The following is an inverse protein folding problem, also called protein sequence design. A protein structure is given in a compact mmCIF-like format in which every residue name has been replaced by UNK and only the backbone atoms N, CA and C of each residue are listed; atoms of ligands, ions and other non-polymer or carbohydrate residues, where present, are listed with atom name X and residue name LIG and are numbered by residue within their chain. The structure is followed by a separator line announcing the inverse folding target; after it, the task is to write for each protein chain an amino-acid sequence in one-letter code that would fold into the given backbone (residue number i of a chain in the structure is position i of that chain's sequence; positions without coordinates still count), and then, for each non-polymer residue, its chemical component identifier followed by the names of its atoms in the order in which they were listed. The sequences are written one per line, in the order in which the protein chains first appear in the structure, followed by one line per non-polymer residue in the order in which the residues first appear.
data_IF_687177089683
#
_entry.id   IF_687177089683
#
_cell.length_a   1.000
_cell.length_b   1.000
_cell.length_c   1.000
_cell.angle_alpha   90.00
_cell.angle_beta   90.00
_cell.angle_gamma   90.00
#
_symmetry.space_group_name_H-M   'P 1'
#
loop_
_entity.id
_entity.type
_entity.pdbx_description
1 polymer ?
#
# COMPACT_ATOMS: atom_id res chain seq x y z
N UNK A 1 23.22 -15.29 5.65
CA UNK A 1 21.95 -15.65 5.60
C UNK A 1 21.27 -15.58 6.67
N UNK A 2 20.05 -14.67 6.66
CA UNK A 2 18.82 -14.23 7.46
C UNK A 2 17.60 -15.97 7.82
N UNK A 3 17.33 -15.93 9.32
CA UNK A 3 16.45 -16.73 8.91
C UNK A 3 15.49 -16.49 8.35
N UNK A 4 14.32 -16.86 7.64
CA UNK A 4 13.27 -16.79 6.55
C UNK A 4 11.84 -16.93 7.81
N UNK A 5 11.66 -15.92 7.88
CA UNK A 5 9.89 -15.79 8.65
C UNK A 5 8.93 -15.20 7.50
N UNK A 6 7.95 -16.07 7.95
CA UNK A 6 6.51 -15.87 7.33
C UNK A 6 5.45 -15.43 8.01
N UNK A 7 4.62 -14.26 7.46
CA UNK A 7 3.63 -13.47 7.99
C UNK A 7 2.22 -13.84 6.94
N UNK A 8 1.15 -14.21 7.62
CA UNK A 8 -0.49 -14.34 6.96
C UNK A 8 -1.18 -13.12 7.32
N UNK A 9 -1.60 -12.24 6.87
CA UNK A 9 -2.79 -11.61 6.95
C UNK A 9 -2.30 -10.56 8.72
N UNK A 10 -1.62 -10.63 9.07
CA UNK A 10 -0.94 -9.48 10.01
C UNK A 10 -1.06 -7.51 9.61
N UNK A 11 -1.54 -7.52 10.81
CA UNK A 11 -1.61 -6.03 10.53
C UNK A 11 -0.37 -5.69 11.13
N UNK A 12 0.31 -4.35 10.41
CA UNK A 12 1.25 -3.98 10.24
C UNK A 12 1.12 -2.24 11.14
N UNK A 13 1.79 -2.00 12.10
CA UNK A 13 0.89 -0.14 12.53
C UNK A 13 2.18 0.53 12.65
N UNK A 14 2.06 1.75 12.51
CA UNK A 14 2.82 3.06 12.29
C UNK A 14 2.28 3.84 13.90
N UNK A 15 2.68 3.37 15.27
CA UNK A 15 2.18 3.92 15.83
C UNK A 15 0.99 3.78 15.55
N UNK A 16 0.37 4.94 16.57
CA UNK A 16 -1.58 4.86 16.28
C UNK A 16 -2.24 5.18 15.42
N UNK A 17 -0.99 6.26 14.38
CA UNK A 17 -1.16 6.84 13.15
C UNK A 17 -1.81 5.84 12.00
N UNK A 18 -1.00 5.31 11.82
CA UNK A 18 -1.77 4.49 10.40
C UNK A 18 -1.64 3.09 10.01
N UNK A 19 -2.26 1.98 9.69
CA UNK A 19 -2.18 0.33 9.84
C UNK A 19 -2.19 0.05 8.40
N UNK A 20 -2.06 -1.17 8.11
CA UNK A 20 -2.45 -2.13 6.63
C UNK A 20 -1.80 -3.50 7.35
N UNK A 21 -2.93 -4.51 6.51
CA UNK A 21 -2.51 -5.54 6.70
C UNK A 21 -2.77 -6.52 5.02
N UNK A 22 -1.18 -6.80 5.02
CA UNK A 22 -1.02 -7.58 3.78
C UNK A 22 -1.40 -9.21 3.87
N UNK A 23 -1.71 -9.83 2.97
CA UNK A 23 -2.25 -11.08 2.84
C UNK A 23 -0.78 -12.04 3.05
N UNK A 24 0.42 -12.06 2.88
CA UNK A 24 1.47 -12.55 3.00
C UNK A 24 2.59 -11.47 3.16
N UNK A 25 3.28 -12.15 3.66
CA UNK A 25 4.68 -11.73 3.75
C UNK A 25 5.75 -12.35 4.30
N UNK A 26 7.29 -12.72 3.16
CA UNK A 26 8.02 -12.95 3.60
C UNK A 26 9.36 -11.93 3.78
N UNK A 27 10.07 -12.77 5.15
CA UNK A 27 11.38 -11.93 4.93
C UNK A 27 12.64 -12.79 5.51
N UNK A 28 13.82 -12.44 4.96
CA UNK A 28 14.21 -12.80 4.78
C UNK A 28 15.97 -12.03 4.85
N UNK A 29 17.04 -12.88 5.81
CA UNK A 29 17.88 -11.44 6.19
C UNK A 29 17.92 -9.95 6.25
N UNK A 30 18.22 -9.34 5.24
CA UNK A 30 17.50 -7.44 5.04
C UNK A 30 16.78 -7.64 4.08
N UNK A 31 16.14 -8.27 3.45
CA UNK A 31 15.03 -8.45 2.71
C UNK A 31 13.88 -8.78 2.50
N UNK A 32 12.51 -8.43 2.15
CA UNK A 32 11.57 -8.35 2.51
C UNK A 32 10.75 -8.34 1.07
N UNK A 33 9.34 -9.59 1.23
CA UNK A 33 8.62 -9.50 0.03
C UNK A 33 7.05 -9.42 0.92
N UNK A 34 6.19 -8.11 -0.09
CA UNK A 34 4.82 -8.24 0.34
C UNK A 34 4.33 -9.20 -0.83
N UNK A 35 3.50 -9.92 -1.04
CA UNK A 35 2.34 -10.14 -1.56
C UNK A 35 0.87 -9.70 -1.07
N UNK A 36 0.02 -9.09 -2.50
CA UNK A 36 -1.17 -8.66 -2.26
C UNK A 36 -2.18 -9.95 -3.04
N UNK A 37 -2.78 -10.59 -2.99
CA UNK A 37 -3.98 -11.34 -3.90
C UNK A 37 -5.02 -10.65 -3.99
N UNK A 38 -5.28 -10.31 -5.53
CA UNK A 38 -6.22 -9.76 -6.16
C UNK A 38 -8.15 -10.63 -6.81
N UNK A 39 -8.94 -10.43 -6.36
CA UNK A 39 -9.34 -11.60 -6.72
C UNK A 39 -10.45 -11.18 -7.72
N UNK A 40 -10.42 -10.07 -8.26
CA UNK A 40 -11.61 -9.45 -9.27
C UNK A 40 -11.33 -9.52 -10.79
N UNK A 41 -11.63 -9.49 -11.71
CA UNK A 41 -11.51 -10.47 -13.10
C UNK A 41 -11.00 -8.57 -13.55
N UNK A 42 -11.60 -7.11 -13.18
CA UNK A 42 -10.63 -5.95 -13.59
C UNK A 42 -9.31 -6.05 -13.17
N UNK A 43 -8.46 -4.99 -14.07
CA UNK A 43 -7.15 -4.73 -13.89
C UNK A 43 -7.13 -3.62 -13.14
N UNK A 44 -5.94 -3.85 -11.83
CA UNK A 44 -5.71 -2.92 -10.20
C UNK A 44 -4.86 -2.31 -10.74
N UNK A 45 -4.71 -1.17 -9.92
CA UNK A 45 -3.57 -0.31 -10.28
C UNK A 45 -1.96 -0.70 -10.41
N UNK A 46 -0.91 -0.53 -11.56
CA UNK A 46 0.04 -1.24 -11.96
C UNK A 46 0.68 -0.88 -10.10
N UNK A 47 1.76 -2.20 -10.04
CA UNK A 47 2.33 -2.44 -8.61
C UNK A 47 3.60 -1.54 -8.10
N UNK A 48 3.97 -0.32 -9.50
CA UNK A 48 4.97 0.79 -9.05
C UNK A 48 4.25 1.80 -8.90
N UNK A 49 2.64 1.88 -9.29
CA UNK A 49 1.83 2.98 -8.50
C UNK A 49 1.01 2.84 -7.50
N UNK A 50 0.43 1.87 -7.51
CA UNK A 50 -0.40 1.41 -6.19
C UNK A 50 0.03 1.85 -4.74
N UNK A 51 -0.61 2.54 -4.20
CA UNK A 51 -0.71 3.55 -2.87
C UNK A 51 -0.68 2.22 -1.85
N UNK A 52 -1.49 1.35 -2.19
CA UNK A 52 -1.96 0.43 -1.42
C UNK A 52 -0.70 -0.36 -1.04
N UNK A 53 0.34 -1.08 -2.08
CA UNK A 53 1.52 -1.95 -1.44
C UNK A 53 2.63 -0.46 -1.19
N UNK A 54 2.79 0.65 -1.35
CA UNK A 54 3.60 1.83 -1.33
C UNK A 54 3.50 1.85 0.48
N UNK A 55 2.38 2.31 0.80
CA UNK A 55 1.70 2.15 1.99
C UNK A 55 2.20 0.57 3.13
N UNK A 56 2.19 -0.30 2.65
CA UNK A 56 2.72 -1.63 2.98
C UNK A 56 3.93 -2.08 3.46
N UNK A 57 4.39 -1.61 2.40
CA UNK A 57 5.99 -1.24 2.39
C UNK A 57 6.55 -0.42 3.15
N UNK A 58 5.98 0.82 3.35
CA UNK A 58 6.69 1.78 4.35
C UNK A 58 6.36 1.04 5.69
N UNK A 59 5.39 0.01 5.99
CA UNK A 59 4.66 -0.44 7.68
C UNK A 59 5.54 -1.18 7.96
N UNK A 60 5.85 -2.33 6.69
CA UNK A 60 6.85 -3.55 6.53
C UNK A 60 8.16 -2.91 7.34
N UNK A 61 8.78 -1.81 6.07
CA UNK A 61 9.87 -1.48 6.97
C UNK A 61 9.77 -0.66 8.57
N UNK A 62 9.04 0.06 8.88
CA UNK A 62 8.81 1.00 10.15
C UNK A 62 9.00 -0.29 11.30
N UNK A 63 8.38 -1.63 10.99
CA UNK A 63 8.49 -2.72 11.85
C UNK A 63 9.46 -3.33 12.02
N UNK A 64 9.85 -3.44 10.63
CA UNK A 64 11.49 -4.24 10.37
C UNK A 64 12.46 -3.40 9.82
N UNK A 65 13.33 -2.53 10.94
CA UNK A 65 14.21 -1.95 9.98
C UNK A 65 15.13 -2.37 9.63
N UNK A 66 15.94 -3.52 10.34
CA UNK A 66 16.65 -4.30 9.26
C UNK A 66 16.69 -4.14 7.99
N UNK A 67 15.11 -4.32 7.54
CA UNK A 67 15.16 -4.89 6.07
C UNK A 67 15.59 -3.75 4.78
N UNK A 68 16.44 -3.67 4.23
CA UNK A 68 16.88 -2.86 3.22
C UNK A 68 16.06 -2.90 1.50
N UNK A 69 15.47 -3.94 1.65
CA UNK A 69 15.07 -3.80 0.13
C UNK A 69 13.80 -5.00 0.35
N UNK A 70 12.55 -3.89 -0.23
CA UNK A 70 11.40 -5.08 0.21
C UNK A 70 10.55 -4.88 -1.36
N UNK A 71 10.52 -6.19 -1.79
CA UNK A 71 9.79 -6.39 -2.85
C UNK A 71 7.81 -6.33 -2.61
N UNK A 72 7.27 -6.00 -3.77
CA UNK A 72 5.93 -6.00 -3.40
C UNK A 72 5.33 -6.32 -4.64
N UNK A 73 4.90 -7.19 -4.06
CA UNK A 73 3.96 -8.35 -5.82
C UNK A 73 2.38 -8.11 -5.78
N UNK A 74 1.23 -8.00 -6.68
CA UNK A 74 0.52 -8.02 -7.14
C UNK A 74 0.26 -9.18 -7.82
N UNK A 75 -0.80 -10.23 -7.40
CA UNK A 75 -1.28 -11.70 -7.95
C UNK A 75 -2.52 -11.38 -8.08
N UNK A 76 -2.61 -11.75 -9.29
CA UNK A 76 -4.29 -11.61 -9.94
C UNK A 76 -4.35 -12.29 -11.38
N UNK A 77 -5.55 -13.70 -10.36
CA UNK A 77 -5.86 -14.59 -11.72
C UNK A 77 -6.18 -13.79 -13.08
N UNK A 78 -5.09 -14.39 -14.25
CA UNK A 78 -5.21 -14.18 -15.77
C UNK A 78 -4.28 -13.02 -15.87
N UNK A 79 -3.74 -12.25 -15.06
CA UNK A 79 -2.79 -11.42 -14.99
C UNK A 79 -1.41 -11.63 -14.79
N UNK A 80 -0.36 -10.98 -15.20
CA UNK A 80 0.80 -11.40 -14.75
C UNK A 80 1.32 -11.01 -13.97
N UNK A 81 1.96 -11.44 -13.09
CA UNK A 81 1.89 -11.02 -11.55
C UNK A 81 2.85 -9.97 -11.47
N UNK A 82 2.93 -8.65 -11.02
CA UNK A 82 3.57 -7.46 -10.91
C UNK A 82 4.04 -7.40 -9.85
N UNK A 83 5.24 -6.45 -9.64
CA UNK A 83 6.62 -6.99 -9.14
C UNK A 83 7.18 -5.00 -8.81
N UNK A 84 7.02 -4.54 -7.58
CA UNK A 84 7.81 -3.16 -7.34
C UNK A 84 8.68 -3.72 -6.44
N UNK A 85 10.55 -3.16 -6.58
CA UNK A 85 11.39 -3.13 -5.92
C UNK A 85 11.60 -1.62 -4.97
N UNK A 86 11.79 -2.05 -3.44
CA UNK A 86 11.99 -0.51 -2.84
C UNK A 86 13.19 -1.05 -2.06
N UNK A 87 14.05 0.20 -2.63
CA UNK A 87 15.05 0.01 -1.40
C UNK A 87 15.11 1.04 -0.47
N UNK A 88 16.28 0.99 0.13
CA UNK A 88 16.48 2.30 1.48
C UNK A 88 16.17 3.83 0.91
N UNK A 89 16.56 4.05 -0.03
CA UNK A 89 16.12 5.44 -0.79
C UNK A 89 14.54 5.43 -1.00
N UNK A 90 14.29 4.65 -1.81
CA UNK A 90 12.74 4.63 -2.41
C UNK A 90 11.58 4.03 -1.21
N UNK A 91 11.91 3.51 0.10
CA UNK A 91 11.42 3.53 1.04
C UNK A 91 11.19 4.46 2.15
N UNK A 92 11.95 5.69 2.20
CA UNK A 92 12.30 6.93 2.21
C UNK A 92 11.56 7.76 1.73
N UNK A 93 11.47 7.81 0.17
CA UNK A 93 10.37 8.94 -0.42
C UNK A 93 9.62 8.24 -0.38
N UNK A 94 8.63 7.04 -0.39
CA UNK A 94 7.73 6.32 -0.08
C UNK A 94 6.94 6.77 1.14
N UNK A 95 7.87 6.58 2.48
CA UNK A 95 7.18 7.03 3.06
C UNK A 95 6.87 8.61 3.42
N UNK A 96 7.98 9.26 3.09
CA UNK A 96 7.52 10.81 2.91
C UNK A 96 6.02 11.39 2.39
N UNK A 97 6.26 10.48 1.09
CA UNK A 97 4.75 10.51 0.05
C UNK A 97 3.35 10.00 0.98
N UNK A 98 3.71 8.84 1.62
CA UNK A 98 2.33 8.00 2.11
C UNK A 98 2.08 9.63 3.56
N UNK A 99 3.43 9.99 4.23
CA UNK A 99 2.90 10.37 5.45
C UNK A 99 2.21 11.86 4.67
N UNK A 100 2.79 13.01 3.91
CA UNK A 100 2.05 13.63 3.24
C UNK A 100 0.64 13.65 2.73
N UNK A 101 0.17 12.22 1.93
CA UNK A 101 -1.06 12.58 1.90
C UNK A 101 -2.24 11.72 2.84
N UNK A 102 -1.66 11.30 4.15
CA UNK A 102 -2.03 11.36 5.53
C UNK A 102 -2.63 12.52 5.68
N UNK A 103 -1.75 13.48 5.59
CA UNK A 103 -1.71 14.90 6.57
C UNK A 103 -2.58 15.67 5.79
N UNK A 104 -2.63 15.69 4.53
CA UNK A 104 -3.91 16.33 3.90
C UNK A 104 -4.86 15.87 3.83
N UNK A 105 -4.94 14.25 3.55
CA UNK A 105 -6.34 14.13 3.72
C UNK A 105 -7.21 13.74 5.18
N UNK A 106 -6.53 14.05 6.38
CA UNK A 106 -6.65 14.72 7.64
C UNK A 106 -6.87 15.96 8.09
N UNK A 107 -6.35 16.66 7.08
CA UNK A 107 -6.90 18.40 7.16
C UNK A 107 -8.07 18.75 7.60
N UNK A 108 -8.83 19.24 8.09
CA UNK A 108 -9.98 20.12 8.60
C UNK A 108 -10.63 20.71 6.72
N UNK A 109 -10.05 21.20 6.35
CA UNK A 109 -9.99 21.68 4.80
C UNK A 109 -9.82 20.69 3.71
N UNK A 110 -9.78 19.59 3.76
CA UNK A 110 -9.17 18.97 2.84
C UNK A 110 -10.35 18.90 1.70
N UNK A 111 -10.09 18.78 0.92
CA UNK A 111 -10.91 18.72 -0.79
C UNK A 111 -11.66 17.72 -1.02
N UNK A 112 -12.99 17.32 -1.34
CA UNK A 112 -13.46 16.60 -1.94
C UNK A 112 -12.63 16.48 -3.27
N UNK A 113 -12.16 15.50 -3.69
CA UNK A 113 -11.83 15.33 -5.35
C UNK A 113 -12.81 14.01 -6.24
N UNK A 114 -13.37 14.71 -7.00
CA UNK A 114 -14.67 13.59 -7.64
C UNK A 114 -14.07 12.79 -8.88
N UNK A 115 -13.65 12.21 -9.37
CA UNK A 115 -13.53 10.98 -10.27
C UNK A 115 -14.22 9.82 -10.37
N UNK A 116 -13.86 8.73 -11.41
CA UNK A 116 -14.60 7.84 -11.74
C UNK A 116 -13.91 6.62 -10.77
N UNK A 117 -12.78 6.54 -10.40
CA UNK A 117 -12.57 5.67 -9.03
C UNK A 117 -12.92 5.77 -7.93
N UNK A 118 -12.89 7.02 -7.41
CA UNK A 118 -13.05 7.18 -6.06
C UNK A 118 -14.78 7.55 -5.78
N UNK A 119 -15.63 7.71 -6.67
CA UNK A 119 -16.84 7.80 -6.70
C UNK A 119 -17.77 7.05 -6.53
N UNK A 120 -17.15 5.77 -7.70
CA UNK A 120 -17.76 4.73 -7.60
C UNK A 120 -18.36 3.99 -7.04
N UNK A 121 -18.13 3.51 -5.33
CA UNK A 121 -18.34 2.81 -3.78
C UNK A 121 -18.02 4.12 -3.52
N UNK A 122 -18.24 5.47 -3.23
CA UNK A 122 -18.61 6.41 -2.27
C UNK A 122 -19.73 6.32 -1.69
N UNK A 123 -19.88 6.24 -0.40
CA UNK A 123 -21.00 6.29 0.73
C UNK A 123 -21.84 7.56 0.05
N UNK A 124 -20.44 8.68 0.27
CA UNK A 124 -21.09 10.21 0.89
C UNK A 124 -21.55 10.88 -1.13
N UNK A 125 -21.54 9.49 -2.22
CA UNK A 125 -21.55 9.95 -3.41
C UNK A 125 -23.09 11.51 -3.79
N UNK A 126 -24.24 10.84 -3.15
CA UNK A 126 -25.36 11.56 -3.02
C UNK A 126 -25.54 13.03 -2.53
N UNK A 127 -24.43 13.27 -1.33
CA UNK A 127 -24.53 14.57 -0.41
C UNK A 127 -23.01 15.76 -0.88
N UNK A 128 -22.11 15.17 -1.76
CA UNK A 128 -21.56 15.37 -2.85
C UNK A 128 -21.33 16.39 -3.47
N UNK A 129 -20.90 17.63 -3.80
CA UNK A 129 -20.71 18.78 -5.00
C UNK A 129 -19.70 18.60 -5.94
N UNK A 130 -18.52 17.57 -5.53
CA UNK A 130 -17.46 17.51 -6.59
C UNK A 130 -17.49 15.93 -6.72
N UNK A 131 -18.89 15.19 -6.75
CA UNK A 131 -19.03 14.02 -6.97
C UNK A 131 -18.81 13.94 -8.26
N UNK A 132 -18.38 12.69 -8.92
CA UNK A 132 -19.05 12.54 -10.56
C UNK A 132 -20.00 11.40 -10.29
N UNK A 133 -21.01 11.84 -11.39
CA UNK A 133 -22.56 11.32 -11.82
C UNK A 133 -22.58 10.69 -13.13
#
# INVERSE_FOLDING_TARGET
TGRKMTMKEQRLWVGSCYSGQADHIVTSGDTGLIMDYKTGTFPVTPAGENLQLMALAVLLKANKPKLKTIYAAILQPTYEPELVCYDEESLADAKEHIESLLEKANAEDAPCIGGDKQCHFCKAKEDCDEALR
#
